data_IF_145162879235
#
_entry.id   IF_145162879235
#
_cell.length_a   1.000
_cell.length_b   1.000
_cell.length_c   1.000
_cell.angle_alpha   90.00
_cell.angle_beta   90.00
_cell.angle_gamma   90.00
#
_symmetry.space_group_name_H-M   'P 1'
#
loop_
_entity.id
_entity.type
_entity.pdbx_description
1 polymer ?
#
# COMPACT_ATOMS: atom_id res chain seq x y z
N UNK A 1 -7.13 -2.11 35.72
CA UNK A 1 -7.25 -3.53 35.88
C UNK A 1 -8.66 -3.97 35.88
N UNK A 2 -9.48 -3.65 35.44
CA UNK A 2 -11.07 -4.49 35.45
C UNK A 2 -11.54 -4.40 33.88
N UNK A 3 -11.09 -4.01 32.77
CA UNK A 3 -11.31 -3.86 31.60
C UNK A 3 -12.14 -5.18 31.16
N UNK A 4 -11.29 -6.67 31.94
CA UNK A 4 -11.76 -7.65 30.98
C UNK A 4 -12.87 -8.32 31.61
N UNK A 5 -13.27 -7.73 32.85
CA UNK A 5 -14.64 -8.37 33.67
C UNK A 5 -16.10 -7.86 32.67
N UNK A 6 -15.62 -7.13 31.80
CA UNK A 6 -16.82 -6.59 30.49
C UNK A 6 -16.67 -6.82 29.26
N UNK A 7 -16.37 -7.94 28.66
CA UNK A 7 -16.29 -7.64 27.34
C UNK A 7 -17.03 -6.74 26.12
N UNK A 8 -18.28 -6.34 26.26
CA UNK A 8 -18.82 -5.18 25.94
C UNK A 8 -18.50 -3.61 25.93
N UNK A 9 -17.41 -3.54 27.26
CA UNK A 9 -16.92 -2.04 27.72
C UNK A 9 -15.80 -1.97 26.61
N UNK A 10 -14.96 -3.07 25.89
CA UNK A 10 -13.87 -3.29 25.50
C UNK A 10 -14.15 -1.61 24.03
N UNK A 11 -13.20 -0.98 23.80
CA UNK A 11 -13.19 -0.73 22.39
C UNK A 11 -12.92 -1.30 21.69
N UNK A 12 -13.98 -1.65 20.39
CA UNK A 12 -14.06 -2.44 19.20
C UNK A 12 -12.78 -2.29 18.57
N UNK A 13 -11.91 -3.37 18.35
CA UNK A 13 -11.08 -2.87 17.63
C UNK A 13 -10.70 -2.48 16.32
N UNK A 14 -9.80 -1.32 16.04
CA UNK A 14 -9.94 -0.23 14.90
C UNK A 14 -8.80 -0.49 13.80
N UNK A 15 -7.97 -1.10 14.49
CA UNK A 15 -6.53 -0.86 13.98
C UNK A 15 -5.90 -1.99 14.27
N UNK A 16 -5.25 -3.10 13.11
CA UNK A 16 -4.80 -4.29 13.38
C UNK A 16 -3.43 -4.66 12.69
N UNK A 17 -2.06 -4.24 13.43
CA UNK A 17 -0.61 -4.42 12.93
C UNK A 17 -0.42 -5.43 12.77
N UNK A 18 -0.23 -6.60 11.94
CA UNK A 18 0.19 -8.37 11.88
C UNK A 18 1.58 -8.30 11.24
N UNK A 19 2.92 -7.20 10.64
CA UNK A 19 3.42 -7.10 9.98
C UNK A 19 4.67 -8.37 10.55
N UNK A 20 5.25 -8.63 9.79
CA UNK A 20 6.18 -10.24 9.76
C UNK A 20 6.08 -10.87 10.55
N UNK A 21 4.39 -11.16 10.07
CA UNK A 21 4.23 -12.45 10.94
C UNK A 21 4.21 -13.45 9.83
N UNK A 22 5.12 -14.38 9.94
CA UNK A 22 5.48 -15.71 9.00
C UNK A 22 4.20 -16.80 8.83
N UNK A 23 2.98 -17.13 9.84
CA UNK A 23 2.41 -17.87 9.74
C UNK A 23 0.93 -17.64 9.52
N UNK A 24 0.40 -16.58 8.58
CA UNK A 24 -0.53 -15.96 8.86
C UNK A 24 -1.71 -16.52 7.35
N UNK A 25 -2.09 -17.73 7.50
CA UNK A 25 -2.51 -18.66 6.85
C UNK A 25 -3.82 -18.72 6.74
N UNK A 26 -5.11 -18.31 5.56
CA UNK A 26 -6.04 -18.12 5.99
C UNK A 26 -6.87 -19.52 6.51
N UNK A 27 -6.18 -20.88 6.53
CA UNK A 27 -6.70 -21.88 6.96
C UNK A 27 -6.54 -21.93 8.85
N UNK A 28 -5.74 -20.70 9.46
CA UNK A 28 -5.48 -20.62 10.84
C UNK A 28 -7.18 -19.46 11.29
N UNK A 29 -7.38 -20.28 11.69
CA UNK A 29 -8.39 -19.82 12.96
C UNK A 29 -8.66 -18.03 13.68
N UNK A 30 -7.15 -17.60 13.64
CA UNK A 30 -6.89 -16.19 13.72
C UNK A 30 -7.06 -15.73 12.37
N UNK A 31 -7.03 -15.79 11.16
CA UNK A 31 -7.02 -14.96 9.90
C UNK A 31 -8.72 -15.03 9.85
N UNK A 32 -9.47 -16.27 10.15
CA UNK A 32 -10.62 -16.31 10.12
C UNK A 32 -11.54 -15.30 10.76
N UNK A 33 -10.66 -15.22 12.01
CA UNK A 33 -11.28 -14.36 13.55
C UNK A 33 -11.18 -12.80 13.00
N UNK A 34 -10.30 -12.82 12.10
CA UNK A 34 -9.86 -11.29 11.99
C UNK A 34 -10.76 -10.61 11.24
N UNK A 35 -11.09 -11.36 10.05
CA UNK A 35 -11.88 -10.84 9.09
C UNK A 35 -13.72 -10.95 9.58
N UNK A 36 -14.13 -10.97 10.85
CA UNK A 36 -15.20 -11.07 11.53
C UNK A 36 -15.09 -9.70 12.30
N UNK A 37 -13.63 -8.66 12.31
CA UNK A 37 -13.63 -7.56 13.01
C UNK A 37 -14.26 -6.43 11.66
N UNK A 38 -15.43 -6.08 11.85
CA UNK A 38 -16.50 -5.57 10.97
C UNK A 38 -16.14 -4.00 10.88
N UNK A 39 -15.48 -3.64 12.15
CA UNK A 39 -15.52 -2.21 13.06
C UNK A 39 -13.69 -2.03 12.33
N UNK A 40 -13.17 -2.80 11.60
CA UNK A 40 -11.65 -2.40 11.53
C UNK A 40 -11.50 -1.31 10.53
N UNK A 41 -10.33 -0.79 10.55
CA UNK A 41 -10.69 0.68 9.71
C UNK A 41 -9.13 0.49 9.12
N UNK A 42 -8.04 0.35 10.13
CA UNK A 42 -6.77 -0.14 9.51
C UNK A 42 -6.50 -1.64 9.53
N UNK A 43 -5.63 -2.22 8.39
CA UNK A 43 -5.16 -3.25 8.25
C UNK A 43 -3.78 -3.21 7.73
N UNK A 44 -2.64 -3.35 8.57
CA UNK A 44 -1.36 -4.15 7.97
C UNK A 44 -0.92 -5.11 8.36
N UNK A 45 -0.16 -5.94 7.43
CA UNK A 45 0.02 -7.02 7.00
C UNK A 45 1.23 -7.49 6.27
N UNK A 46 1.96 -6.46 6.41
CA UNK A 46 4.07 -6.00 5.46
C UNK A 46 4.48 -7.52 5.87
N UNK A 47 5.27 -7.76 5.19
CA UNK A 47 6.07 -8.84 4.97
C UNK A 47 5.37 -10.36 5.62
N UNK A 48 3.98 -10.59 5.49
CA UNK A 48 3.33 -11.44 5.99
C UNK A 48 4.19 -13.14 4.99
N UNK A 49 4.42 -13.63 5.90
CA UNK A 49 4.23 -15.40 4.82
C UNK A 49 3.32 -15.90 5.20
N UNK A 50 2.20 -16.91 4.47
CA UNK A 50 1.38 -17.91 4.52
C UNK A 50 -0.14 -17.51 4.10
N UNK A 51 0.56 -15.73 3.92
CA UNK A 51 -1.29 -15.22 3.01
C UNK A 51 -0.92 -15.39 1.72
N UNK A 52 -2.16 -15.98 1.47
CA UNK A 52 -2.17 -16.03 -0.56
C UNK A 52 -2.93 -14.83 -1.20
N UNK A 53 -3.03 -14.99 -2.30
CA UNK A 53 -3.92 -14.68 -2.76
C UNK A 53 -5.02 -14.64 -2.92
N UNK A 54 -5.83 -15.54 -2.58
CA UNK A 54 -7.05 -16.32 -1.98
C UNK A 54 -7.57 -15.82 -1.09
N UNK A 55 -6.54 -15.46 -0.30
CA UNK A 55 -7.38 -15.10 1.26
C UNK A 55 -7.34 -13.57 1.38
N UNK A 56 -6.13 -12.92 0.74
CA UNK A 56 -6.67 -11.62 0.35
C UNK A 56 -8.03 -10.77 -0.45
N UNK A 57 -8.10 -11.62 -1.70
CA UNK A 57 -9.11 -11.27 -2.18
C UNK A 57 -10.37 -11.21 -1.61
N UNK A 58 -10.90 -11.73 -0.57
CA UNK A 58 -12.25 -12.13 0.77
C UNK A 58 -11.59 -10.95 1.40
N UNK A 59 -10.19 -10.05 1.67
CA UNK A 59 -10.48 -9.23 2.44
C UNK A 59 -11.60 -8.22 2.18
N UNK A 60 -12.19 -7.72 1.14
CA UNK A 60 -13.43 -6.39 0.49
C UNK A 60 -14.72 -6.86 1.14
N UNK A 61 -15.21 -8.36 1.19
CA UNK A 61 -16.16 -9.04 1.57
C UNK A 61 -16.28 -8.95 3.35
N UNK A 62 -15.37 -8.69 4.09
CA UNK A 62 -15.89 -8.77 5.31
C UNK A 62 -15.09 -7.26 6.17
N UNK A 63 -13.71 -6.85 5.82
CA UNK A 63 -13.56 -5.79 6.34
C UNK A 63 -14.21 -4.06 5.37
N UNK A 64 -15.35 -4.10 5.48
CA UNK A 64 -15.56 -3.15 4.18
C UNK A 64 -16.06 -1.82 4.63
N UNK A 65 -14.75 -1.52 6.22
CA UNK A 65 -14.93 -0.23 6.38
C UNK A 65 -13.70 0.39 6.58
N UNK A 66 -12.64 -0.75 5.79
CA UNK A 66 -10.92 -0.16 6.16
C UNK A 66 -11.01 1.25 5.19
N UNK A 67 -9.99 1.77 5.50
CA UNK A 67 -9.35 2.81 5.14
C UNK A 67 -8.18 3.03 4.83
N UNK A 68 -7.35 2.00 5.96
CA UNK A 68 -6.00 1.61 5.58
C UNK A 68 -5.39 0.56 4.94
N UNK A 69 -4.96 0.23 3.83
CA UNK A 69 -4.44 -1.61 3.85
C UNK A 69 -2.89 -1.48 3.33
N UNK A 70 -2.34 -2.09 3.89
CA UNK A 70 -0.78 -2.62 3.72
C UNK A 70 -0.82 -3.84 3.23
N UNK A 71 0.04 -4.16 2.28
CA UNK A 71 0.13 -5.12 1.68
C UNK A 71 0.98 -5.57 1.58
N UNK A 72 2.26 -4.70 1.46
CA UNK A 72 3.37 -4.28 0.93
C UNK A 72 4.03 -5.08 1.11
N UNK A 73 5.52 -6.03 0.31
CA UNK A 73 6.51 -6.96 0.70
C UNK A 73 5.18 -8.48 0.89
N UNK A 74 4.17 -8.56 0.35
CA UNK A 74 3.19 -9.98 -0.24
C UNK A 74 3.83 -10.32 -1.36
N UNK A 75 5.05 -11.52 -1.19
CA UNK A 75 5.09 -12.29 -1.99
C UNK A 75 3.84 -13.22 -3.08
N UNK A 76 4.23 -12.45 -4.51
CA UNK A 76 3.60 -12.96 -4.99
C UNK A 76 2.42 -12.08 -5.29
N UNK A 77 1.94 -11.04 -4.69
CA UNK A 77 0.95 -10.39 -4.55
C UNK A 77 0.11 -9.59 -5.80
N UNK A 78 -0.47 -9.99 -6.49
CA UNK A 78 -1.07 -10.03 -7.83
C UNK A 78 -2.30 -8.92 -8.31
N UNK A 79 -2.44 -8.61 -9.45
CA UNK A 79 -3.49 -7.98 -10.09
C UNK A 79 -4.69 -8.50 -10.16
N UNK A 80 -5.58 -9.96 -9.35
CA UNK A 80 -6.21 -10.20 -8.93
C UNK A 80 -6.64 -9.82 -7.55
N UNK A 81 -5.75 -9.53 -6.98
CA UNK A 81 -5.72 -8.55 -5.43
C UNK A 81 -6.25 -7.25 -5.64
N UNK A 82 -5.87 -6.91 -6.58
CA UNK A 82 -5.62 -5.78 -6.86
C UNK A 82 -7.11 -4.87 -6.95
N UNK A 83 -7.72 -6.20 -8.13
CA UNK A 83 -9.02 -5.85 -8.72
C UNK A 83 -10.23 -6.03 -7.27
N UNK A 84 -10.07 -6.96 -6.41
CA UNK A 84 -10.73 -7.67 -5.18
C UNK A 84 -10.78 -6.18 -4.15
N UNK A 85 -9.32 -5.50 -3.98
CA UNK A 85 -9.65 -4.53 -2.80
C UNK A 85 -9.91 -3.26 -3.33
N UNK A 86 -10.29 -2.95 -5.19
CA UNK A 86 -10.58 -1.61 -5.71
C UNK A 86 -12.19 -1.64 -5.49
N UNK A 87 -13.14 -2.74 -4.74
CA UNK A 87 -14.33 -2.64 -4.28
C UNK A 87 -14.23 -1.93 -2.84
N UNK A 88 -13.24 -2.04 -2.22
CA UNK A 88 -13.46 -1.19 -0.65
C UNK A 88 -13.53 0.18 -1.00
N UNK A 89 -14.90 0.61 -0.09
CA UNK A 89 -15.44 1.61 -1.05
C UNK A 89 -15.45 3.01 -0.03
N UNK A 90 -14.30 2.57 0.92
CA UNK A 90 -13.81 3.38 2.10
C UNK A 90 -12.05 3.46 2.02
N UNK A 91 -11.81 2.80 1.14
CA UNK A 91 -10.24 3.07 1.20
C UNK A 91 -9.90 4.01 0.47
N UNK A 92 -8.47 4.68 1.67
CA UNK A 92 -8.14 6.00 1.30
C UNK A 92 -6.78 6.11 1.37
N UNK A 93 -5.91 4.74 1.56
CA UNK A 93 -4.53 4.82 2.00
C UNK A 93 -4.52 2.90 1.31
N UNK A 94 -3.57 3.11 0.43
CA UNK A 94 -3.41 1.76 0.18
C UNK A 94 -1.44 1.63 -0.10
N UNK A 95 -1.02 0.34 0.34
CA UNK A 95 0.75 0.23 0.00
C UNK A 95 0.59 -0.97 -0.06
N UNK A 96 1.58 -1.34 -1.14
CA UNK A 96 1.36 -2.43 -2.02
C UNK A 96 3.31 -2.46 -2.55
N UNK A 97 3.76 -1.51 -2.09
CA UNK A 97 5.41 -1.49 -2.41
C UNK A 97 6.09 -3.05 -2.43
N UNK A 98 6.89 -2.92 -3.55
CA UNK A 98 7.84 -4.15 -3.41
C UNK A 98 6.56 -6.01 -3.48
N UNK A 99 5.68 -5.59 -4.81
CA UNK A 99 4.67 -6.70 -4.38
C UNK A 99 4.90 -7.01 -6.60
N UNK A 100 3.86 -7.74 -7.00
CA UNK A 100 4.12 -8.51 -8.45
C UNK A 100 3.26 -7.66 -9.05
N UNK A 101 2.83 -6.40 -8.26
CA UNK A 101 1.53 -6.08 -9.05
C UNK A 101 2.27 -5.12 -10.58
N UNK A 102 0.85 -4.98 -11.45
CA UNK A 102 1.16 -4.44 -12.82
C UNK A 102 0.49 -3.14 -12.94
N UNK A 103 0.72 -2.30 -14.00
CA UNK A 103 -0.65 -1.59 -14.69
C UNK A 103 -1.77 -1.68 -15.01
N UNK A 104 -2.12 -3.22 -14.70
CA UNK A 104 -2.87 -3.87 -15.05
C UNK A 104 -3.90 -3.56 -13.67
N UNK A 105 -3.50 -3.97 -12.55
CA UNK A 105 -3.36 -3.60 -11.22
C UNK A 105 -4.79 -2.22 -10.77
N UNK A 106 -3.03 -1.58 -11.15
CA UNK A 106 -3.58 0.39 -10.85
C UNK A 106 -4.73 0.26 -12.10
N UNK A 107 -5.12 -0.12 -13.16
CA UNK A 107 -6.11 0.58 -13.81
C UNK A 107 -7.73 -0.36 -13.06
N UNK A 108 -7.17 -1.24 -12.32
CA UNK A 108 -8.41 -1.88 -11.76
C UNK A 108 -8.61 -0.79 -10.67
N UNK A 109 -8.58 -0.30 -10.18
CA UNK A 109 -8.19 0.87 -9.01
C UNK A 109 -8.62 1.91 -9.58
N UNK A 110 -8.30 2.32 -10.18
CA UNK A 110 -9.08 3.44 -10.84
C UNK A 110 -10.47 3.30 -11.37
N UNK A 111 -10.75 2.01 -12.06
CA UNK A 111 -12.23 1.95 -12.27
C UNK A 111 -13.08 1.92 -11.31
N UNK A 112 -12.97 1.06 -10.03
CA UNK A 112 -13.50 0.80 -8.32
C UNK A 112 -13.35 1.60 -7.54
N UNK A 113 -12.31 1.92 -7.46
CA UNK A 113 -11.84 3.03 -6.39
C UNK A 113 -12.45 4.55 -6.29
N UNK A 114 -13.20 5.00 -5.49
CA UNK A 114 -13.16 6.43 -5.84
C UNK A 114 -12.90 7.33 -4.89
N UNK A 115 -12.26 6.87 -3.90
CA UNK A 115 -11.54 7.27 -2.33
C UNK A 115 -10.54 7.34 -1.91
N UNK A 116 -9.75 6.50 -2.68
CA UNK A 116 -8.44 6.19 -2.51
C UNK A 116 -7.64 7.64 -2.77
N UNK A 117 -6.77 8.13 -1.82
CA UNK A 117 -6.01 9.80 -1.63
C UNK A 117 -4.50 9.29 -1.68
N UNK A 118 -3.96 8.02 -0.93
CA UNK A 118 -2.18 8.13 -0.92
C UNK A 118 -2.46 6.27 -1.63
N UNK A 119 -1.41 6.62 -2.90
CA UNK A 119 -1.05 4.61 -2.75
C UNK A 119 0.59 4.88 -3.13
N UNK A 120 0.79 3.79 -2.24
CA UNK A 120 2.38 3.57 -2.74
C UNK A 120 2.54 2.22 -3.47
N UNK A 121 3.51 2.59 -4.27
CA UNK A 121 3.92 1.24 -5.37
C UNK A 121 5.18 1.28 -5.39
N UNK A 122 6.56 1.92 -4.86
CA UNK A 122 7.98 1.91 -4.71
C UNK A 122 7.93 0.49 -5.06
N UNK A 123 8.89 -0.21 -5.38
CA UNK A 123 9.48 -1.21 -6.55
C UNK A 123 8.79 -2.70 -6.74
N UNK A 124 7.13 -2.01 -7.15
CA UNK A 124 6.52 -2.83 -8.26
C UNK A 124 7.52 -3.23 -9.51
N UNK A 125 7.84 -3.61 -9.62
CA UNK A 125 8.69 -4.53 -11.03
C UNK A 125 7.91 -4.13 -12.26
N UNK A 126 6.66 -4.24 -12.35
CA UNK A 126 5.98 -4.61 -13.14
C UNK A 126 4.77 -3.53 -13.47
N UNK A 127 5.18 -2.31 -12.69
CA UNK A 127 4.38 -1.06 -12.83
C UNK A 127 5.46 0.04 -13.69
N UNK A 128 5.12 0.36 -14.70
CA UNK A 128 5.69 1.47 -15.23
C UNK A 128 5.07 3.25 -15.05
N UNK A 129 5.28 4.06 -15.93
CA UNK A 129 5.09 5.90 -15.99
C UNK A 129 3.39 5.24 -16.64
N UNK A 130 3.31 4.36 -17.32
CA UNK A 130 1.88 3.87 -17.87
C UNK A 130 0.89 4.43 -16.73
N UNK A 131 1.30 3.70 -15.47
CA UNK A 131 0.22 3.85 -14.00
C UNK A 131 -0.30 5.02 -14.09
N UNK A 132 0.95 5.80 -13.98
CA UNK A 132 1.17 7.10 -13.65
C UNK A 132 0.12 8.01 -14.11
N UNK A 133 0.08 7.69 -15.20
CA UNK A 133 -0.81 8.75 -16.47
C UNK A 133 -2.26 7.93 -16.49
N UNK A 134 -2.57 6.72 -15.97
CA UNK A 134 -4.04 6.12 -15.56
C UNK A 134 -4.19 6.58 -14.14
N UNK A 135 -3.36 6.88 -13.39
CA UNK A 135 -3.92 7.71 -12.18
C UNK A 135 -4.25 8.68 -12.07
N UNK A 136 -3.89 9.84 -13.02
CA UNK A 136 -4.62 11.14 -13.51
C UNK A 136 -6.20 10.79 -13.62
N UNK A 137 -6.75 10.14 -14.08
CA UNK A 137 -8.14 10.15 -13.96
C UNK A 137 -8.70 10.03 -12.54
N UNK A 138 -7.84 9.52 -11.53
CA UNK A 138 -8.83 9.20 -10.45
C UNK A 138 -8.50 10.55 -9.45
N UNK A 139 -9.87 11.33 -9.27
CA UNK A 139 -9.93 12.63 -8.39
C UNK A 139 -9.41 13.03 -7.48
N UNK A 140 -10.20 11.88 -7.06
CA UNK A 140 -9.34 11.78 -5.08
C UNK A 140 -8.72 11.29 -4.93
N UNK A 141 -7.30 10.81 -5.67
CA UNK A 141 -6.30 10.57 -5.51
C UNK A 141 -4.90 11.97 -5.35
N UNK A 142 -4.46 12.09 -3.77
CA UNK A 142 -3.01 12.69 -3.78
C UNK A 142 -2.00 13.16 -3.97
N UNK A 143 -1.54 11.69 -3.58
CA UNK A 143 -0.05 11.10 -3.32
C UNK A 143 0.16 10.29 -3.73
N UNK A 144 1.09 9.67 -5.05
CA UNK A 144 1.70 8.71 -5.14
C UNK A 144 3.14 8.44 -4.65
N UNK A 145 3.35 7.49 -4.05
CA UNK A 145 4.94 6.71 -3.67
C UNK A 145 5.09 5.99 -5.11
N UNK A 146 6.33 6.12 -5.60
CA UNK A 146 7.20 5.96 -6.89
C UNK A 146 8.72 5.58 -6.33
N UNK A 147 9.26 4.55 -6.97
CA UNK A 147 10.61 4.49 -6.62
C UNK A 147 11.67 5.16 -8.42
N UNK A 148 12.37 6.31 -7.98
CA UNK A 148 12.96 6.78 -9.39
C UNK A 148 13.73 6.07 -10.52
N UNK A 149 13.82 4.56 -10.06
CA UNK A 149 14.39 3.74 -11.35
C UNK A 149 13.42 2.96 -12.11
N UNK A 150 11.90 3.14 -11.54
CA UNK A 150 10.80 2.42 -12.34
C UNK A 150 10.52 2.78 -13.76
N UNK A 151 10.63 2.27 -14.38
CA UNK A 151 10.43 2.33 -16.19
C UNK A 151 9.48 3.05 -16.57
N UNK A 152 10.09 4.22 -16.96
CA UNK A 152 9.49 5.13 -17.45
C UNK A 152 8.57 5.84 -16.40
N UNK A 153 9.03 6.12 -15.40
CA UNK A 153 8.09 6.89 -13.85
C UNK A 153 8.46 8.13 -14.15
N UNK A 154 9.76 8.31 -14.38
CA UNK A 154 10.57 9.92 -14.65
C UNK A 154 9.92 10.64 -15.06
N UNK A 155 10.10 10.49 -16.76
CA UNK A 155 9.75 10.84 -17.97
C UNK A 155 7.48 11.14 -17.52
N UNK A 156 7.19 10.05 -17.47
CA UNK A 156 5.51 10.22 -16.66
C UNK A 156 5.38 11.47 -15.47
N UNK A 157 6.04 11.09 -14.68
CA UNK A 157 6.30 12.33 -13.20
C UNK A 157 6.39 13.96 -14.23
N UNK A 158 7.56 13.88 -15.08
CA UNK A 158 7.32 15.27 -16.07
C UNK A 158 6.43 15.41 -16.34
N UNK A 159 6.06 14.79 -17.19
CA UNK A 159 4.63 15.24 -18.03
C UNK A 159 3.34 15.65 -17.19
N UNK A 160 3.10 15.43 -15.78
CA UNK A 160 2.16 15.27 -15.65
C UNK A 160 2.49 16.31 -14.18
N UNK A 161 3.74 16.61 -14.16
CA UNK A 161 3.83 17.97 -13.22
C UNK A 161 3.57 18.99 -14.69
N UNK A 162 4.05 19.47 -15.73
CA UNK A 162 3.77 20.41 -16.99
C UNK A 162 1.82 20.37 -17.14
N UNK A 163 1.31 19.35 -16.86
CA UNK A 163 0.19 19.22 -17.29
C UNK A 163 -1.18 19.67 -15.80
N UNK A 164 -0.13 19.90 -14.99
CA UNK A 164 -0.75 20.83 -14.02
C UNK A 164 -1.54 19.01 -13.00
N UNK A 165 -1.39 18.30 -12.72
CA UNK A 165 -1.77 16.91 -12.06
C UNK A 165 -2.50 17.14 -11.05
N UNK A 166 -3.22 16.84 -10.53
CA UNK A 166 -4.31 16.94 -8.96
C UNK A 166 -3.21 16.46 -7.68
N UNK A 167 -2.53 15.65 -8.33
CA UNK A 167 -1.99 14.68 -7.40
C UNK A 167 -0.32 14.71 -7.24
N UNK A 168 0.27 14.63 -5.98
CA UNK A 168 1.76 14.60 -6.24
C UNK A 168 2.33 13.10 -6.67
N UNK A 169 3.07 13.16 -7.41
CA UNK A 169 4.40 11.95 -7.84
C UNK A 169 5.31 12.40 -6.59
N UNK A 170 5.45 11.28 -5.54
CA UNK A 170 6.62 11.01 -4.52
C UNK A 170 7.61 10.11 -4.62
N UNK A 171 8.97 10.72 -4.56
CA UNK A 171 9.78 9.38 -3.94
C UNK A 171 10.52 10.08 -2.59
N UNK A 172 11.61 8.51 -2.21
CA UNK A 172 11.91 9.20 -1.11
C UNK A 172 13.17 10.13 -0.84
N UNK A 173 13.43 10.68 -2.35
CA UNK A 173 14.26 12.31 -2.08
C UNK A 173 13.12 13.60 -1.61
N UNK A 174 12.01 13.43 -2.06
CA UNK A 174 10.54 14.25 -1.75
C UNK A 174 10.50 14.24 0.42
N UNK A 175 10.29 12.84 0.13
CA UNK A 175 10.12 12.87 1.56
C UNK A 175 11.02 12.81 2.45
N UNK A 176 12.62 13.66 2.16
CA UNK A 176 13.61 13.73 2.95
C UNK A 176 13.18 14.95 2.75
N UNK A 177 12.90 15.74 2.20
CA UNK A 177 12.89 17.58 2.25
C UNK A 177 11.50 17.46 2.76
N UNK A 178 10.99 16.76 3.18
CA UNK A 178 9.42 17.16 3.93
C UNK A 178 9.39 17.34 5.85
N UNK A 179 10.87 16.75 6.19
CA UNK A 179 10.96 16.53 7.89
C UNK A 179 9.87 15.91 7.78
N UNK A 180 8.83 15.19 7.94
CA UNK A 180 8.43 13.96 8.32
C UNK A 180 8.93 13.08 9.05
N UNK A 181 8.90 12.58 10.17
CA UNK A 181 9.39 11.74 11.04
C UNK A 181 9.39 10.37 10.61
N UNK A 182 10.33 9.67 10.43
CA UNK A 182 10.06 8.14 9.67
C UNK A 182 9.79 6.85 10.97
N UNK A 183 8.97 6.67 10.96
CA UNK A 183 8.99 5.29 11.66
C UNK A 183 9.78 4.44 10.81
N UNK A 184 11.30 3.75 11.35
CA UNK A 184 11.80 3.39 10.79
C UNK A 184 12.02 2.32 10.03
N UNK A 185 11.90 2.08 8.83
CA UNK A 185 11.10 0.50 7.91
C UNK A 185 12.52 0.78 7.07
N UNK A 186 12.90 -0.84 7.26
CA UNK A 186 13.97 -1.45 6.62
C UNK A 186 14.91 -0.49 5.54
N UNK A 187 13.40 0.35 4.47
CA UNK A 187 13.56 0.56 3.19
C UNK A 187 14.79 1.90 3.41
N UNK A 188 14.57 2.71 4.19
CA UNK A 188 15.38 3.95 4.94
C UNK A 188 16.63 3.44 4.88
N UNK A 189 16.68 2.40 5.48
CA UNK A 189 18.60 1.96 5.65
C UNK A 189 19.34 1.66 4.17
N UNK A 190 18.02 0.98 3.43
CA UNK A 190 18.83 0.23 2.49
C UNK A 190 18.72 1.04 1.11
N UNK A 191 17.96 2.13 1.13
CA UNK A 191 17.99 3.09 0.24
C UNK A 191 19.01 4.79 0.74
N UNK A 192 19.26 4.53 1.59
CA UNK A 192 20.29 5.51 1.93
C UNK A 192 21.80 4.40 1.89
N UNK A 193 22.05 3.52 1.61
CA UNK A 193 23.34 2.55 1.25
C UNK A 193 23.40 2.45 0.04
N UNK A 194 22.54 2.61 -1.25
CA UNK A 194 21.96 2.39 -2.44
C UNK A 194 22.77 4.00 -2.60
N UNK A 195 22.21 4.91 -2.48
CA UNK A 195 22.43 6.46 -2.50
C UNK A 195 23.76 6.86 -2.31
N UNK A 196 24.21 6.56 -0.75
CA UNK A 196 25.25 7.09 -0.50
C UNK A 196 26.25 6.38 -1.11
N UNK A 197 26.12 4.92 -1.65
CA UNK A 197 27.30 4.21 -2.58
C UNK A 197 27.89 4.77 -3.96
N UNK A 198 26.53 5.98 -4.43
CA UNK A 198 26.35 6.84 -5.74
C UNK A 198 27.31 7.84 -5.50
N UNK A 199 27.25 8.61 -4.39
CA UNK A 199 27.63 9.84 -4.27
C UNK A 199 29.34 9.32 -3.80
N UNK A 200 30.10 8.42 -4.34
CA UNK A 200 31.66 8.09 -3.43
C UNK A 200 31.93 7.82 -5.52
N UNK A 201 31.20 7.45 -6.44
CA UNK A 201 31.92 7.41 -7.31
C UNK A 201 31.85 8.06 -8.81
N UNK A 202 31.56 9.56 -8.56
CA UNK A 202 31.84 10.79 -9.21
C UNK A 202 33.36 12.11 -8.59
N UNK A 203 34.13 11.42 -8.56
CA UNK A 203 35.72 12.29 -8.04
C UNK A 203 36.85 11.62 -8.63
#
# INVERSE_FOLDING_TARGET
MDDLAHPGTLPELRELNLDYVHNLSSNSKSFQHILQKRHLIKLEVRHCNGISNADLIKVPDFLVNLQVLNLSEIKYLNDVVMKSISFLKRLVELFVAFTSVSDGGIHSLVENCSTLRLLDIRGCPRITGQSLFTLSAMKSLREVWILQFMAGCADARKALEEAGSSFLVLDEVDRQKMAIPQPMDFYSIYFNNILANRTGNDA
#
